data_IF_083647421346
#
_entry.id   IF_083647421346
#
_cell.length_a   1.000
_cell.length_b   1.000
_cell.length_c   1.000
_cell.angle_alpha   90.00
_cell.angle_beta   90.00
_cell.angle_gamma   90.00
#
_symmetry.space_group_name_H-M   'P 1'
#
loop_
_entity.id
_entity.type
_entity.pdbx_description
1 polymer ?
#
# COMPACT_ATOMS: atom_id res chain seq x y z
N UNK A 1 -31.74 6.52 13.97
CA UNK A 1 -29.98 6.06 14.00
C UNK A 1 -29.65 5.40 13.42
N UNK A 2 -30.18 4.13 12.21
CA UNK A 2 -29.26 3.60 11.20
C UNK A 2 -28.80 3.99 10.20
N UNK A 3 -29.26 4.79 9.52
CA UNK A 3 -28.52 6.00 8.71
C UNK A 3 -26.81 6.20 8.84
N UNK A 4 -26.58 7.19 10.24
CA UNK A 4 -25.26 7.10 10.42
C UNK A 4 -24.15 6.37 10.07
N UNK A 5 -24.81 5.11 10.58
CA UNK A 5 -24.06 3.18 10.45
C UNK A 5 -23.60 3.18 9.00
N UNK A 6 -24.68 3.17 8.21
CA UNK A 6 -24.26 3.18 6.63
C UNK A 6 -22.99 4.42 6.27
N UNK A 7 -23.33 5.47 6.61
CA UNK A 7 -22.45 6.65 6.26
C UNK A 7 -20.77 6.20 6.48
N UNK A 8 -20.76 5.74 7.65
CA UNK A 8 -19.30 5.53 8.76
C UNK A 8 -18.96 4.10 7.46
N UNK A 9 -19.66 3.15 7.30
CA UNK A 9 -19.06 2.01 6.48
C UNK A 9 -18.92 2.54 5.33
N UNK A 10 -19.52 3.01 4.30
CA UNK A 10 -19.32 3.78 3.00
C UNK A 10 -17.82 4.37 2.46
N UNK A 11 -17.69 5.28 4.21
CA UNK A 11 -16.57 5.70 3.72
C UNK A 11 -15.22 5.20 4.31
N UNK A 12 -15.75 3.82 5.15
CA UNK A 12 -14.76 3.28 5.26
C UNK A 12 -14.24 2.05 4.29
N UNK A 13 -15.33 1.99 3.25
CA UNK A 13 -15.22 0.95 2.05
C UNK A 13 -14.43 1.41 1.21
N UNK A 14 -14.93 3.12 0.82
CA UNK A 14 -14.35 3.98 -0.21
C UNK A 14 -13.27 4.06 0.39
N UNK A 15 -12.34 4.45 1.65
CA UNK A 15 -11.30 4.64 1.98
C UNK A 15 -10.45 3.25 1.96
N UNK A 16 -10.83 2.11 1.80
CA UNK A 16 -10.28 1.16 1.88
C UNK A 16 -10.21 0.72 0.23
N UNK A 17 -11.01 0.67 -0.52
CA UNK A 17 -10.85 0.52 -1.92
C UNK A 17 -9.93 1.85 -2.47
N UNK A 18 -9.70 3.26 -2.13
CA UNK A 18 -8.52 3.61 -2.34
C UNK A 18 -7.13 3.54 -2.07
N UNK A 19 -6.93 3.04 -0.79
CA UNK A 19 -5.82 2.70 -0.59
C UNK A 19 -5.10 1.60 -1.19
N UNK A 20 -6.46 0.73 -1.49
CA UNK A 20 -6.24 -0.70 -2.30
C UNK A 20 -5.45 -0.09 -3.71
N UNK A 21 -5.94 0.77 -4.31
CA UNK A 21 -5.65 1.11 -6.10
C UNK A 21 -4.34 2.12 -5.73
N UNK A 22 -4.10 3.13 -4.77
CA UNK A 22 -3.05 3.93 -4.71
C UNK A 22 -1.53 3.02 -4.15
N UNK A 23 -2.23 1.93 -3.51
CA UNK A 23 -1.10 0.88 -3.38
C UNK A 23 -0.43 0.28 -4.41
N UNK A 24 -1.58 -0.63 -4.95
CA UNK A 24 -1.22 -1.28 -5.99
C UNK A 24 -0.49 -0.38 -7.27
N UNK A 25 -1.11 0.68 -7.81
CA UNK A 25 -0.31 1.95 -8.36
C UNK A 25 0.70 1.84 -8.46
N UNK A 26 1.35 2.81 -6.81
CA UNK A 26 2.56 2.13 -6.03
C UNK A 26 3.25 0.98 -6.40
N UNK A 27 2.69 -0.02 -6.06
CA UNK A 27 3.90 -1.40 -6.36
C UNK A 27 3.46 -1.97 -7.48
N UNK A 28 2.96 -1.45 -8.89
CA UNK A 28 3.62 -1.74 -9.97
C UNK A 28 4.74 -0.41 -9.92
N UNK A 29 5.05 0.56 -9.21
CA UNK A 29 6.57 0.98 -9.81
C UNK A 29 7.56 0.57 -8.84
N UNK A 30 7.40 -0.46 -7.45
CA UNK A 30 8.28 -0.82 -6.87
C UNK A 30 8.97 -2.07 -7.64
N UNK A 31 10.23 -2.00 -7.63
CA UNK A 31 11.25 -3.67 -7.95
C UNK A 31 10.75 -4.35 -7.65
N UNK A 32 10.35 -5.59 -8.27
CA UNK A 32 9.88 -7.03 -7.87
C UNK A 32 11.00 -7.86 -7.01
N UNK A 33 12.46 -7.39 -7.02
CA UNK A 33 13.00 -7.74 -5.90
C UNK A 33 12.75 -7.29 -4.40
N UNK A 34 12.16 -5.61 -4.16
CA UNK A 34 11.53 -5.46 -2.92
C UNK A 34 10.43 -6.30 -3.07
N UNK A 35 9.57 -6.35 -3.81
CA UNK A 35 8.05 -7.18 -3.69
C UNK A 35 8.54 -8.99 -2.63
N UNK A 36 9.69 -9.32 -3.39
CA UNK A 36 10.22 -10.99 -3.29
C UNK A 36 10.73 -10.98 -1.88
N UNK A 37 10.95 -10.10 -0.70
CA UNK A 37 11.35 -10.53 0.44
C UNK A 37 10.13 -10.89 1.17
N UNK A 38 10.77 -12.15 2.28
CA UNK A 38 9.75 -13.41 3.01
C UNK A 38 9.80 -12.50 3.95
N UNK A 39 10.33 -11.21 4.63
CA UNK A 39 10.14 -10.78 5.88
C UNK A 39 9.77 -8.83 5.65
N UNK A 40 9.20 -8.70 6.42
CA UNK A 40 9.04 -7.35 6.30
C UNK A 40 10.57 -6.64 6.61
N UNK A 41 11.38 -6.87 6.91
CA UNK A 41 12.37 -6.36 7.30
C UNK A 41 13.32 -6.52 6.13
N UNK A 42 13.37 -7.91 5.51
CA UNK A 42 13.89 -7.89 4.05
C UNK A 42 13.78 -6.99 3.15
N UNK A 43 12.12 -6.63 3.29
CA UNK A 43 11.25 -5.28 2.59
C UNK A 43 11.43 -4.41 1.80
N UNK A 44 11.41 -3.69 3.50
CA UNK A 44 12.10 -2.52 4.23
C UNK A 44 14.05 -2.30 3.29
N UNK A 45 14.76 -3.04 3.78
CA UNK A 45 16.19 -2.91 3.38
C UNK A 45 16.12 -2.88 1.66
N UNK A 46 15.83 -3.92 1.28
CA UNK A 46 15.61 -3.86 -0.20
C UNK A 46 14.93 -2.30 -1.11
N UNK A 47 13.63 -1.68 0.30
CA UNK A 47 13.44 -0.84 -1.00
C UNK A 47 13.93 0.82 -0.26
N UNK A 48 14.50 0.65 1.26
CA UNK A 48 15.74 1.25 0.94
C UNK A 48 16.97 1.66 0.35
N UNK A 49 17.58 0.52 -0.42
CA UNK A 49 18.45 0.21 -1.29
C UNK A 49 17.87 0.81 -2.50
N UNK A 50 16.79 0.45 -2.68
CA UNK A 50 16.18 0.58 -4.27
C UNK A 50 15.95 2.13 -4.38
N UNK A 51 15.21 2.81 -3.34
CA UNK A 51 15.43 4.32 -3.17
C UNK A 51 16.57 5.16 -3.25
N UNK A 52 17.42 4.63 -2.72
CA UNK A 52 18.99 4.94 -1.84
C UNK A 52 19.53 5.21 -4.03
N UNK A 53 19.41 4.40 -4.74
CA UNK A 53 19.90 4.58 -6.19
C UNK A 53 19.11 5.79 -7.24
N UNK A 54 18.51 6.26 -6.24
CA UNK A 54 17.83 7.25 -7.09
C UNK A 54 18.46 9.00 -6.71
N UNK A 55 19.34 8.82 -6.29
CA UNK A 55 20.04 10.29 -5.91
C UNK A 55 21.28 10.10 -7.70
#
# INVERSE_FOLDING_TARGET
NAFKLKEGRCRLDIRKTFFTVRVVRRWHRVPREAVAAPSLEGFKARLDGALSNLV
#
